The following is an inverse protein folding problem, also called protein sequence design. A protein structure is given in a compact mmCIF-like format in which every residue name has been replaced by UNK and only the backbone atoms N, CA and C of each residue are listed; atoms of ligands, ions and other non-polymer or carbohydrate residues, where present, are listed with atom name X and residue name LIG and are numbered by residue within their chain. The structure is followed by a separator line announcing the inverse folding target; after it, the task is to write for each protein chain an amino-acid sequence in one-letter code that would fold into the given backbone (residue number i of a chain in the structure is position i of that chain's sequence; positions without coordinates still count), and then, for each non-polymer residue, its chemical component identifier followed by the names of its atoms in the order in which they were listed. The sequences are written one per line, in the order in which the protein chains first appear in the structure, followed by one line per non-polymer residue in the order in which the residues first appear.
data_IF_441002792722
#
_entry.id   IF_441002792722
#
_cell.length_a   1.000
_cell.length_b   1.000
_cell.length_c   1.000
_cell.angle_alpha   90.00
_cell.angle_beta   90.00
_cell.angle_gamma   90.00
#
_symmetry.space_group_name_H-M   'P 1'
#
loop_
_entity.id
_entity.type
_entity.pdbx_description
1 polymer ?
#
# COMPACT_ATOMS: atom_id res chain seq x y z
N UNK A 1 3.72 -9.73 7.84
CA UNK A 1 4.79 -9.00 9.20
C UNK A 1 3.94 -7.88 9.79
N UNK A 2 4.01 -7.61 10.97
CA UNK A 2 3.60 -6.46 11.67
C UNK A 2 4.74 -5.35 10.89
N UNK A 3 3.89 -4.03 11.26
CA UNK A 3 4.53 -2.74 10.88
C UNK A 3 6.04 -2.64 11.98
N UNK A 4 7.13 -2.93 11.55
CA UNK A 4 8.13 -2.43 12.44
C UNK A 4 8.04 -1.16 13.48
N UNK A 5 8.40 -1.28 14.58
CA UNK A 5 8.06 -0.09 15.29
C UNK A 5 8.69 1.48 15.70
N UNK A 6 7.92 1.99 15.01
CA UNK A 6 8.34 3.27 14.30
C UNK A 6 8.28 3.40 13.25
N UNK A 7 7.70 2.38 11.74
CA UNK A 7 7.99 2.72 11.13
C UNK A 7 6.42 3.07 10.25
N UNK A 8 6.68 3.50 9.33
CA UNK A 8 5.98 4.17 8.77
C UNK A 8 4.92 3.89 7.60
N UNK A 9 4.04 4.03 7.05
CA UNK A 9 2.91 3.32 5.81
C UNK A 9 2.55 4.20 4.85
N UNK A 10 2.68 4.37 3.76
CA UNK A 10 2.58 5.17 2.65
C UNK A 10 1.45 4.38 1.47
N UNK A 11 0.20 4.86 0.93
CA UNK A 11 -0.05 4.29 0.35
C UNK A 11 -0.09 5.25 -1.05
N UNK A 12 0.34 4.93 -2.06
CA UNK A 12 0.57 5.69 -3.74
C UNK A 12 -0.11 4.98 -4.86
N UNK A 13 -0.66 5.99 -5.58
CA UNK A 13 -1.37 5.40 -6.84
C UNK A 13 -0.53 5.68 -7.56
N UNK A 14 -0.14 4.78 -9.02
CA UNK A 14 0.51 5.08 -10.16
C UNK A 14 -0.73 5.63 -10.69
N UNK A 15 0.02 6.22 -12.00
CA UNK A 15 0.06 6.94 -13.22
C UNK A 15 -0.85 6.11 -13.95
N UNK A 16 -1.18 4.81 -14.02
CA UNK A 16 -1.60 3.47 -14.06
C UNK A 16 -3.04 2.84 -13.42
N UNK A 17 -3.19 3.81 -12.16
CA UNK A 17 -4.15 3.43 -10.92
C UNK A 17 -3.85 2.34 -10.49
N UNK A 18 -2.60 1.82 -10.36
CA UNK A 18 -2.65 0.40 -9.32
C UNK A 18 -2.07 1.10 -8.07
N UNK A 19 -2.77 0.57 -6.95
CA UNK A 19 -2.10 1.09 -5.67
C UNK A 19 -1.01 0.44 -5.02
N UNK A 20 -0.23 0.89 -4.25
CA UNK A 20 0.98 0.60 -3.87
C UNK A 20 1.18 0.95 -2.33
N UNK A 21 1.48 0.04 -1.33
CA UNK A 21 1.44 0.31 0.10
C UNK A 21 2.94 0.37 0.29
N UNK A 22 3.63 1.25 0.38
CA UNK A 22 5.47 1.64 0.80
C UNK A 22 5.02 0.93 2.27
N UNK A 23 6.04 0.40 2.98
CA UNK A 23 6.50 0.12 4.05
C UNK A 23 7.98 0.98 4.54
N UNK A 24 7.98 1.66 5.68
CA UNK A 24 8.70 2.25 6.10
C UNK A 24 9.51 1.85 6.99
N UNK A 25 10.89 1.82 7.53
CA UNK A 25 11.41 1.82 8.53
C UNK A 25 11.66 2.95 9.81
N UNK A 26 12.13 3.28 10.87
CA UNK A 26 12.46 4.56 11.48
C UNK A 26 13.43 5.10 10.90
N UNK A 27 14.24 4.56 10.36
CA UNK A 27 14.91 5.30 9.08
C UNK A 27 14.90 5.92 7.83
N UNK A 28 13.72 5.62 7.40
CA UNK A 28 13.25 6.29 6.22
C UNK A 28 13.37 5.26 5.17
N UNK A 29 13.58 3.87 5.39
CA UNK A 29 14.28 3.05 4.34
C UNK A 29 12.86 1.99 3.94
N UNK A 30 12.65 1.89 2.87
CA UNK A 30 11.75 1.25 2.51
C UNK A 30 11.65 -0.72 2.69
N UNK A 31 11.11 -1.01 3.40
CA UNK A 31 11.51 -2.45 3.79
C UNK A 31 10.51 -3.54 3.27
N UNK A 32 9.37 -2.90 2.80
CA UNK A 32 8.26 -3.68 2.03
C UNK A 32 7.29 -2.91 1.26
N UNK A 33 7.52 -3.81 -0.28
CA UNK A 33 6.39 -3.21 -1.31
C UNK A 33 5.27 -4.29 -1.26
N UNK A 34 4.01 -3.53 -1.43
CA UNK A 34 2.81 -4.95 -1.73
C UNK A 34 1.52 -3.79 -2.65
N UNK A 35 1.56 -4.16 -3.68
CA UNK A 35 0.55 -4.14 -4.52
C UNK A 35 -0.96 -4.52 -3.96
N UNK A 36 -1.67 -3.33 -3.51
CA UNK A 36 -2.71 -3.52 -3.71
C UNK A 36 -4.07 -3.75 -4.45
N UNK A 37 -4.29 -5.17 -4.73
CA UNK A 37 -5.28 -5.36 -5.70
C UNK A 37 -6.65 -4.64 -5.14
N UNK A 38 -7.20 -3.57 -6.05
CA UNK A 38 -7.95 -2.95 -5.78
C UNK A 38 -8.95 -3.92 -6.18
N UNK A 39 -9.41 -5.22 -5.17
CA UNK A 39 -10.78 -5.33 -5.64
C UNK A 39 -11.94 -4.46 -5.81
N UNK A 40 -11.82 -4.46 -7.47
CA UNK A 40 -13.05 -4.04 -7.93
C UNK A 40 -13.80 -4.93 -7.14
N UNK A 41 -14.92 -4.87 -6.13
CA UNK A 41 -16.09 -5.20 -6.24
C UNK A 41 -16.64 -4.25 -7.42
N UNK A 42 -17.47 -5.64 -8.28
CA UNK A 42 -18.90 -5.34 -9.02
C UNK A 42 -19.66 -4.71 -7.77
N UNK A 43 -19.78 -3.54 -7.30
CA UNK A 43 -20.87 -2.67 -7.19
C UNK A 43 -22.13 -2.78 -8.33
N UNK A 44 -22.75 -3.56 -8.42
CA UNK A 44 -23.94 -3.50 -9.19
C UNK A 44 -24.06 -3.26 -8.20
N UNK A 45 -24.74 -2.17 -8.19
CA UNK A 45 -26.26 -1.19 -7.85
C UNK A 45 -27.45 -1.51 -9.03
N UNK A 46 -28.00 -2.43 -8.98
CA UNK A 46 -29.51 -2.76 -9.11
C UNK A 46 -30.61 -2.10 -8.71
#
# INVERSE_FOLDING_TARGET
MPIPKGGRVRVKTTKSGKRIRLTFNKRGKVVETKRLKVKIGRKTRG
#
